data_IF_361848340932
#
_entry.id   IF_361848340932
#
_cell.length_a   1.000
_cell.length_b   1.000
_cell.length_c   1.000
_cell.angle_alpha   90.00
_cell.angle_beta   90.00
_cell.angle_gamma   90.00
#
_symmetry.space_group_name_H-M   'P 1'
#
loop_
_entity.id
_entity.type
_entity.pdbx_description
1 polymer ?
#
# COMPACT_ATOMS: atom_id res chain seq x y z
N UNK A 1 -16.75 35.40 15.15
CA UNK A 1 -15.86 35.08 15.45
C UNK A 1 -15.86 34.08 16.19
N UNK A 2 -16.30 33.67 16.82
CA UNK A 2 -17.06 32.34 17.66
C UNK A 2 -17.31 30.75 16.41
N UNK A 3 -17.94 31.59 15.40
CA UNK A 3 -18.62 30.26 14.34
C UNK A 3 -16.78 30.41 13.70
N UNK A 4 -16.10 31.19 12.91
CA UNK A 4 -14.63 30.46 12.33
C UNK A 4 -13.81 29.60 13.22
N UNK A 5 -13.67 30.13 14.63
CA UNK A 5 -13.26 29.36 14.84
C UNK A 5 -13.71 27.95 15.58
N UNK A 6 -14.86 27.81 15.37
CA UNK A 6 -15.65 26.23 15.67
C UNK A 6 -15.33 24.99 14.34
N UNK A 7 -15.34 26.14 13.06
CA UNK A 7 -15.33 25.77 11.59
C UNK A 7 -13.66 24.97 11.57
N UNK A 8 -12.50 25.82 12.14
CA UNK A 8 -11.35 25.54 12.21
C UNK A 8 -11.15 24.64 12.66
N UNK A 9 -11.45 24.50 14.14
CA UNK A 9 -11.57 23.37 14.92
C UNK A 9 -12.15 22.03 14.11
N UNK A 10 -13.03 22.09 13.89
CA UNK A 10 -13.75 20.54 13.00
C UNK A 10 -12.76 20.57 11.56
N UNK A 11 -12.43 21.46 10.77
CA UNK A 11 -11.42 20.83 9.90
C UNK A 11 -10.35 19.98 10.51
N UNK A 12 -10.06 20.60 11.71
CA UNK A 12 -8.33 19.97 12.41
C UNK A 12 -9.04 18.67 12.90
N UNK A 13 -9.84 18.60 13.56
CA UNK A 13 -10.28 17.08 13.93
C UNK A 13 -10.40 16.35 12.77
N UNK A 14 -11.18 16.68 12.02
CA UNK A 14 -11.75 15.40 10.43
C UNK A 14 -9.88 15.28 9.78
N UNK A 15 -8.91 16.51 9.82
CA UNK A 15 -7.90 16.54 9.45
C UNK A 15 -6.96 15.22 10.09
N UNK A 16 -7.32 15.36 11.57
CA UNK A 16 -5.82 14.17 12.55
C UNK A 16 -7.01 12.83 12.11
N UNK A 17 -8.30 12.63 11.58
CA UNK A 17 -8.51 11.27 11.25
C UNK A 17 -8.02 10.76 10.02
N UNK A 18 -7.66 11.28 9.50
CA UNK A 18 -6.73 11.01 8.33
C UNK A 18 -5.19 10.75 8.31
N UNK A 19 -5.02 10.72 9.79
CA UNK A 19 -3.65 10.20 10.70
C UNK A 19 -3.64 8.41 10.41
N UNK A 20 -2.76 7.89 9.07
CA UNK A 20 -2.39 6.93 8.30
C UNK A 20 -2.75 5.57 9.53
N UNK A 21 -3.80 5.03 8.97
CA UNK A 21 -3.55 3.26 9.21
C UNK A 21 -2.45 2.33 8.70
N UNK A 22 -1.64 3.48 8.72
CA UNK A 22 -0.52 2.37 8.27
C UNK A 22 -0.21 1.15 9.16
N UNK A 23 -0.58 0.42 8.48
CA UNK A 23 -0.10 -1.12 9.22
C UNK A 23 1.59 -1.55 9.60
N UNK A 24 1.39 -0.94 10.49
CA UNK A 24 2.87 -1.07 11.74
C UNK A 24 4.11 -2.12 10.78
N UNK A 25 5.00 -0.72 9.67
CA UNK A 25 5.88 -1.26 9.40
C UNK A 25 6.43 -2.39 9.85
N UNK A 26 6.37 -4.01 9.41
CA UNK A 26 7.23 -4.81 10.06
C UNK A 26 8.62 -5.20 9.29
N UNK A 27 9.85 -5.16 10.16
CA UNK A 27 11.14 -5.61 9.27
C UNK A 27 11.33 -6.20 8.76
N UNK A 28 11.34 -6.50 7.26
CA UNK A 28 11.59 -7.83 6.04
C UNK A 28 13.18 -7.78 6.24
N UNK A 29 13.96 -8.80 5.56
CA UNK A 29 15.33 -9.05 5.96
C UNK A 29 15.29 -8.53 4.60
N UNK A 30 16.50 -8.05 4.19
CA UNK A 30 16.72 -6.86 3.08
C UNK A 30 16.83 -8.18 1.52
N UNK A 31 17.02 -9.72 2.04
CA UNK A 31 16.96 -10.37 0.74
C UNK A 31 15.21 -10.55 0.71
N UNK A 32 14.08 -10.63 1.30
CA UNK A 32 12.85 -10.70 1.34
C UNK A 32 12.10 -10.04 1.00
N UNK A 33 13.07 -8.77 0.62
CA UNK A 33 12.37 -6.79 0.75
C UNK A 33 11.94 -7.26 -1.03
N UNK A 34 10.68 -7.18 -1.46
CA UNK A 34 9.68 -7.29 -2.76
C UNK A 34 9.73 -5.32 -2.64
N UNK A 35 10.11 -4.28 -4.02
CA UNK A 35 10.28 -3.11 -4.51
C UNK A 35 8.44 -3.05 -3.84
N UNK A 36 8.36 -2.24 -3.79
CA UNK A 36 6.56 -1.78 -4.14
C UNK A 36 6.83 -0.51 -4.41
N UNK A 37 7.84 0.41 -5.19
CA UNK A 37 8.07 1.33 -5.48
C UNK A 37 8.77 1.32 -6.65
N UNK A 38 8.36 0.61 -7.58
CA UNK A 38 9.50 0.37 -8.76
C UNK A 38 9.24 1.24 -10.14
N UNK A 39 8.10 2.81 -9.55
CA UNK A 39 7.91 3.92 -10.26
C UNK A 39 9.50 4.68 -10.56
N UNK A 40 9.55 5.74 -11.17
CA UNK A 40 10.96 6.83 -11.16
C UNK A 40 10.05 7.73 -10.19
N UNK A 41 11.12 8.11 -9.49
CA UNK A 41 11.72 9.22 -8.15
C UNK A 41 10.52 8.81 -6.99
N UNK A 42 11.24 7.49 -6.31
CA UNK A 42 10.62 7.14 -5.15
C UNK A 42 10.97 7.96 -3.83
N UNK A 43 10.23 8.31 -3.29
CA UNK A 43 10.24 8.95 -2.11
C UNK A 43 9.46 8.51 -1.02
N UNK A 44 9.94 8.45 0.91
CA UNK A 44 9.60 8.38 1.77
C UNK A 44 7.81 7.96 1.45
N UNK A 45 6.82 9.10 1.39
CA UNK A 45 5.57 9.56 1.36
C UNK A 45 5.43 8.70 0.14
N UNK A 46 5.15 8.60 -1.22
CA UNK A 46 4.33 8.21 -1.71
C UNK A 46 4.62 6.53 -1.38
N UNK A 47 5.94 6.25 -0.82
CA UNK A 47 6.04 4.50 -0.72
C UNK A 47 4.58 4.26 0.59
N UNK A 48 4.86 5.24 1.11
CA UNK A 48 3.88 5.13 2.74
C UNK A 48 2.50 5.36 1.82
N UNK A 49 1.74 6.28 1.24
CA UNK A 49 0.69 6.47 0.25
C UNK A 49 0.03 5.21 -0.32
N UNK A 50 1.20 4.22 -1.01
CA UNK A 50 1.05 3.38 -1.40
C UNK A 50 0.63 1.86 -0.42
N UNK A 51 0.72 2.44 1.22
CA UNK A 51 0.67 1.67 2.06
C UNK A 51 1.92 0.63 2.87
N UNK A 52 2.97 0.85 2.16
CA UNK A 52 4.18 0.06 1.85
C UNK A 52 4.68 0.63 2.60
N UNK A 53 6.26 -0.12 3.26
CA UNK A 53 7.29 0.32 3.95
C UNK A 53 8.30 1.10 3.65
N UNK A 54 8.77 1.85 4.53
CA UNK A 54 9.84 2.07 3.74
C UNK A 54 11.11 2.37 5.43
N UNK A 55 12.10 1.99 4.92
CA UNK A 55 13.18 1.50 5.49
C UNK A 55 14.34 2.00 4.33
N UNK A 56 15.64 1.95 5.24
CA UNK A 56 17.18 1.83 4.67
C UNK A 56 17.29 0.46 4.99
N UNK A 57 18.19 -0.41 3.64
CA UNK A 57 18.58 -1.51 3.99
C UNK A 57 19.69 -1.66 5.23
N UNK A 58 19.88 -2.53 5.98
CA UNK A 58 20.99 -3.14 7.52
C UNK A 58 21.99 -2.91 6.70
N UNK A 59 22.19 -3.56 5.79
CA UNK A 59 23.89 -3.53 4.82
C UNK A 59 23.76 -2.44 3.61
N UNK A 60 23.81 -1.10 3.84
CA UNK A 60 24.21 -0.33 2.84
C UNK A 60 25.46 -0.57 1.62
N UNK A 61 25.78 -1.27 1.97
CA UNK A 61 26.99 -1.88 1.13
C UNK A 61 26.56 -3.08 -0.08
N UNK A 62 25.01 -3.39 0.36
CA UNK A 62 24.39 -4.67 -0.34
C UNK A 62 23.41 -4.72 -1.47
N UNK A 63 23.83 -2.88 -2.10
CA UNK A 63 23.19 -2.79 -3.89
C UNK A 63 22.07 -2.66 -3.52
N UNK A 64 21.05 -2.95 -4.40
CA UNK A 64 20.27 -2.96 -5.01
C UNK A 64 18.61 -3.40 -4.04
N UNK A 65 18.86 -3.08 -2.47
CA UNK A 65 18.05 -3.46 -1.74
C UNK A 65 16.93 -2.43 -1.54
N UNK A 66 15.60 -2.80 -1.93
CA UNK A 66 14.48 -1.39 -2.28
C UNK A 66 14.15 -1.05 -0.18
N UNK A 67 14.16 0.77 -0.81
CA UNK A 67 14.12 1.01 0.55
C UNK A 67 12.39 0.76 1.04
N UNK A 68 11.44 1.12 -0.64
CA UNK A 68 10.53 1.06 -0.37
C UNK A 68 9.84 -0.56 -0.61
N UNK A 69 9.01 -1.15 0.52
CA UNK A 69 9.22 -2.77 0.19
C UNK A 69 7.63 -3.00 0.72
N UNK A 70 7.21 -4.16 0.45
CA UNK A 70 5.77 -4.23 0.41
C UNK A 70 5.81 -5.19 1.72
N UNK A 71 5.01 -4.91 3.08
CA UNK A 71 4.57 -5.26 4.33
C UNK A 71 4.66 -6.43 3.98
N UNK A 72 4.74 -7.58 4.83
CA UNK A 72 3.87 -9.28 5.38
C UNK A 72 2.69 -9.03 5.24
N UNK A 73 1.79 -9.98 4.53
CA UNK A 73 0.27 -9.78 4.38
C UNK A 73 -0.41 -8.46 3.65
N UNK A 74 0.35 -7.54 3.06
CA UNK A 74 -0.15 -6.77 1.73
C UNK A 74 -1.33 -7.61 1.08
N UNK A 75 -2.11 -6.71 1.31
CA UNK A 75 -3.28 -7.89 0.25
C UNK A 75 -3.83 -6.64 -0.90
N UNK A 76 -3.46 -6.82 -1.99
CA UNK A 76 -4.06 -6.12 -3.68
C UNK A 76 -5.08 -6.72 -4.24
N UNK A 77 -5.32 -7.76 -3.93
CA UNK A 77 -6.60 -8.58 -4.59
C UNK A 77 -7.53 -9.18 -3.49
N UNK A 78 -8.86 -8.82 -3.57
CA UNK A 78 -9.32 -10.02 -2.69
C UNK A 78 -10.12 -11.32 -3.99
N UNK A 79 -10.38 -12.55 -2.93
CA UNK A 79 -11.19 -13.36 -3.90
C UNK A 79 -12.54 -12.75 -4.05
N UNK A 80 -13.48 -12.64 -4.95
CA UNK A 80 -14.71 -12.41 -5.07
C UNK A 80 -15.60 -13.80 -5.18
N UNK A 81 -15.00 -14.67 -6.31
CA UNK A 81 -15.87 -16.11 -6.25
C UNK A 81 -14.31 -16.82 -6.90
N UNK A 82 -14.85 -18.01 -6.89
CA UNK A 82 -14.62 -19.34 -7.23
C UNK A 82 -15.67 -20.36 -7.74
N UNK A 83 -14.78 -20.65 -8.73
CA UNK A 83 -15.40 -21.94 -9.39
C UNK A 83 -14.46 -22.90 -10.10
N UNK A 84 -15.33 -24.21 -10.34
CA UNK A 84 -14.96 -25.18 -10.41
C UNK A 84 -15.57 -25.73 -12.21
N UNK A 85 -15.42 -25.60 -13.21
CA UNK A 85 -15.31 -25.53 -14.63
C UNK A 85 -14.43 -26.49 -15.48
N UNK A 86 -15.56 -27.84 -15.78
CA UNK A 86 -14.51 -29.08 -16.38
C UNK A 86 -12.73 -29.21 -16.08
N UNK A 87 -12.87 -29.24 -14.35
CA UNK A 87 -11.70 -29.46 -13.84
C UNK A 87 -10.77 -28.49 -14.02
N UNK A 88 -11.02 -27.43 -13.96
CA UNK A 88 -10.31 -25.86 -14.32
C UNK A 88 -10.88 -24.98 -12.96
N UNK A 89 -10.13 -24.50 -12.45
CA UNK A 89 -10.56 -23.23 -11.50
C UNK A 89 -10.52 -21.90 -12.00
N UNK A 90 -11.36 -21.55 -11.64
CA UNK A 90 -12.13 -19.63 -12.15
C UNK A 90 -12.05 -19.26 -11.04
N UNK A 91 -11.08 -18.05 -10.59
CA UNK A 91 -11.05 -17.25 -10.06
C UNK A 91 -11.79 -15.74 -10.51
N UNK A 92 -13.00 -15.15 -9.82
CA UNK A 92 -12.38 -13.76 -9.79
C UNK A 92 -12.52 -13.09 -8.57
N UNK A 93 -11.22 -12.17 -9.21
CA UNK A 93 -10.47 -11.23 -8.20
C UNK A 93 -10.88 -9.83 -8.58
N UNK A 94 -10.88 -8.97 -7.27
CA UNK A 94 -11.53 -7.75 -6.98
C UNK A 94 -10.31 -7.11 -6.88
N UNK A 95 -9.90 -5.93 -7.00
CA UNK A 95 -8.50 -5.12 -6.97
C UNK A 95 -9.27 -4.30 -5.61
N UNK A 96 -8.39 -4.26 -4.11
CA UNK A 96 -9.08 -3.62 -3.02
C UNK A 96 -7.73 -2.43 -2.79
N UNK A 97 -7.11 -2.73 -3.36
CA UNK A 97 -6.14 -1.40 -2.99
C UNK A 97 -5.32 -1.11 -4.56
N UNK A 98 -5.09 0.37 -4.66
CA UNK A 98 -4.45 0.72 -5.88
C UNK A 98 -3.16 0.45 -5.81
N UNK A 99 -2.54 -0.10 -6.88
CA UNK A 99 -1.38 -0.77 -7.36
C UNK A 99 -0.25 0.59 -7.22
N UNK A 100 -0.76 1.96 -7.36
CA UNK A 100 0.27 2.78 -7.44
C UNK A 100 0.59 2.75 -8.89
N UNK A 101 0.40 2.23 -9.95
CA UNK A 101 0.26 2.20 -11.13
C UNK A 101 -1.03 3.10 -12.41
N UNK A 102 -0.79 3.50 -13.23
CA UNK A 102 -2.40 4.28 -14.07
C UNK A 102 -2.81 2.47 -14.36
N UNK A 103 -4.49 3.33 -14.59
CA UNK A 103 -5.51 2.18 -15.40
C UNK A 103 -5.71 1.11 -14.25
N UNK A 104 -5.15 1.12 -13.48
CA UNK A 104 -5.83 -0.03 -12.20
C UNK A 104 -7.10 -0.70 -12.69
N UNK A 105 -7.54 -2.01 -13.34
CA UNK A 105 -7.62 -3.28 -13.41
C UNK A 105 -9.05 -3.91 -12.45
N UNK A 106 -9.60 -3.33 -11.67
CA UNK A 106 -10.55 -3.22 -10.62
C UNK A 106 -11.38 -5.15 -10.55
N UNK A 107 -11.28 -5.85 -11.59
CA UNK A 107 -11.98 -7.15 -11.79
C UNK A 107 -11.36 -7.71 -12.65
N UNK A 108 -10.61 -8.81 -12.06
CA UNK A 108 -10.41 -9.96 -13.49
C UNK A 108 -10.34 -11.35 -12.98
N UNK A 109 -10.91 -12.19 -13.83
CA UNK A 109 -11.58 -13.73 -14.10
C UNK A 109 -10.38 -14.67 -14.84
#
# INVERSE_FOLDING_TARGET
MLALKLFLLLAFINGFLCHNNHSKCVIVSDNDRIDCHPDAFPNEQKCIDRGCCHRPSDNPSAGDVPYCYFPPGYAGYEIKAASSIRNNLVYELRRIRPSGLPDDIQLIR
#
